data_IF_006002972258
#
_entry.id   IF_006002972258
#
_cell.length_a   1.000
_cell.length_b   1.000
_cell.length_c   1.000
_cell.angle_alpha   90.00
_cell.angle_beta   90.00
_cell.angle_gamma   90.00
#
_symmetry.space_group_name_H-M   'P 1'
#
loop_
_entity.id
_entity.type
_entity.pdbx_description
1 polymer ?
#
# COMPACT_ATOMS: atom_id res chain seq x y z
N UNK A 1 5.01 -88.52 16.80
CA UNK A 1 5.12 -87.64 15.55
C UNK A 1 4.72 -86.39 15.64
N UNK A 2 5.26 -85.20 16.05
CA UNK A 2 5.92 -84.30 16.13
C UNK A 2 5.38 -83.06 14.46
N UNK A 3 4.67 -82.82 14.92
CA UNK A 3 4.49 -81.61 13.85
C UNK A 3 5.37 -80.41 14.46
N UNK A 4 6.52 -79.35 13.59
CA UNK A 4 7.13 -78.87 14.43
C UNK A 4 6.42 -77.27 13.62
N UNK A 5 6.43 -76.33 14.66
CA UNK A 5 5.74 -74.93 14.61
C UNK A 5 6.82 -74.23 14.84
N UNK A 6 7.78 -73.60 13.64
CA UNK A 6 8.79 -72.56 14.37
C UNK A 6 8.23 -71.06 14.15
N UNK A 7 8.45 -70.64 15.62
CA UNK A 7 7.88 -69.24 16.05
C UNK A 7 9.08 -68.33 15.84
N UNK A 8 9.54 -67.59 15.12
CA UNK A 8 10.18 -66.49 14.93
C UNK A 8 10.34 -65.54 16.26
N UNK A 9 11.38 -64.94 16.75
CA UNK A 9 11.24 -64.25 18.18
C UNK A 9 11.74 -62.73 17.35
N UNK A 10 11.01 -61.75 16.92
CA UNK A 10 11.66 -60.81 17.03
C UNK A 10 12.04 -59.79 18.14
N UNK A 11 13.54 -59.42 18.56
CA UNK A 11 13.95 -59.08 19.67
C UNK A 11 13.76 -57.18 19.38
N UNK A 12 13.09 -56.68 19.84
CA UNK A 12 12.59 -54.85 20.25
C UNK A 12 13.64 -54.62 20.95
N UNK A 13 14.54 -54.08 20.17
CA UNK A 13 15.99 -53.10 21.70
C UNK A 13 15.23 -51.62 21.47
N UNK A 14 14.67 -51.46 22.64
CA UNK A 14 14.17 -50.21 23.00
C UNK A 14 15.64 -49.11 23.34
N UNK A 15 15.72 -48.33 22.37
CA UNK A 15 16.67 -47.44 22.45
C UNK A 15 15.69 -46.40 23.48
N UNK A 16 16.32 -45.73 24.53
CA UNK A 16 15.71 -45.24 25.41
C UNK A 16 16.36 -43.97 24.96
N UNK A 17 15.43 -42.91 24.28
CA UNK A 17 15.98 -41.61 24.21
C UNK A 17 15.78 -40.51 25.28
N UNK A 18 16.73 -40.24 25.64
CA UNK A 18 17.13 -39.02 26.54
C UNK A 18 16.84 -38.21 26.08
N UNK A 19 14.98 -37.53 26.01
CA UNK A 19 15.09 -36.52 25.58
C UNK A 19 15.87 -35.30 27.06
N UNK A 20 16.50 -34.58 26.77
CA UNK A 20 17.17 -33.65 27.55
C UNK A 20 15.98 -32.54 27.53
N UNK A 21 15.38 -31.95 28.96
CA UNK A 21 14.06 -30.78 28.24
C UNK A 21 15.50 -29.41 27.20
N UNK A 22 14.54 -29.39 26.44
CA UNK A 22 14.52 -27.85 26.08
C UNK A 22 15.14 -26.97 26.99
N UNK A 23 16.15 -26.31 27.15
CA UNK A 23 16.31 -24.97 28.03
C UNK A 23 15.83 -24.32 27.16
N UNK A 24 14.51 -23.55 27.54
CA UNK A 24 13.73 -22.73 26.50
C UNK A 24 15.13 -21.61 27.01
N UNK A 25 15.81 -20.97 25.55
CA UNK A 25 17.11 -19.92 26.55
C UNK A 25 16.22 -18.68 26.48
N UNK A 26 16.57 -17.86 28.12
CA UNK A 26 16.18 -16.67 28.17
C UNK A 26 15.91 -15.79 26.94
N UNK A 27 14.75 -14.95 27.14
CA UNK A 27 15.05 -14.07 25.82
C UNK A 27 14.34 -13.41 27.45
N UNK A 28 14.93 -11.38 26.84
CA UNK A 28 14.49 -10.12 27.28
C UNK A 28 13.19 -10.36 26.37
N UNK A 29 12.40 -10.24 27.45
CA UNK A 29 11.24 -9.69 26.60
C UNK A 29 10.53 -8.60 26.92
N UNK A 30 10.61 -6.89 25.33
CA UNK A 30 9.47 -5.67 25.90
C UNK A 30 8.24 -6.00 25.31
N UNK A 31 7.88 -5.01 25.88
CA UNK A 31 5.84 -4.92 25.07
C UNK A 31 5.77 -3.86 24.58
N UNK A 32 4.76 -3.39 23.71
CA UNK A 32 4.40 -2.36 23.36
C UNK A 32 2.58 -2.47 22.99
N UNK A 33 2.17 -1.07 23.43
CA UNK A 33 0.64 -0.92 23.06
C UNK A 33 0.37 0.17 22.70
N UNK A 34 -0.59 0.55 21.56
CA UNK A 34 -0.89 1.55 21.14
C UNK A 34 -1.79 2.05 21.64
N UNK A 35 -1.34 3.79 22.49
CA UNK A 35 -2.23 4.16 23.07
C UNK A 35 -2.11 4.52 24.66
N UNK A 36 -0.68 4.11 25.30
CA UNK A 36 0.23 4.22 26.04
C UNK A 36 0.39 5.88 26.31
N UNK A 37 -0.09 6.56 27.03
CA UNK A 37 0.43 7.76 27.36
C UNK A 37 1.73 8.01 28.01
N UNK A 38 2.94 8.30 27.39
CA UNK A 38 4.59 8.41 27.82
C UNK A 38 4.97 7.50 28.84
N UNK A 39 5.83 6.79 28.48
CA UNK A 39 7.88 6.32 28.68
C UNK A 39 7.43 5.36 29.55
N UNK A 40 6.55 4.16 29.01
CA UNK A 40 6.76 3.29 29.54
C UNK A 40 8.39 2.79 29.61
N UNK A 41 8.90 1.50 30.33
CA UNK A 41 10.10 0.64 30.81
C UNK A 41 10.25 -0.42 29.87
N UNK A 42 9.12 -1.18 29.01
CA UNK A 42 8.58 -2.12 27.95
C UNK A 42 8.60 -3.26 28.91
N UNK A 43 8.32 -2.84 30.45
CA UNK A 43 7.92 -4.46 31.10
C UNK A 43 6.17 -4.77 30.65
N UNK A 44 5.87 -6.04 31.03
CA UNK A 44 4.33 -5.99 30.79
C UNK A 44 3.59 -4.88 31.51
N UNK A 45 3.48 -4.27 32.39
CA UNK A 45 2.79 -3.70 33.14
C UNK A 45 3.28 -2.18 32.90
N UNK A 46 4.03 -1.72 32.20
CA UNK A 46 4.21 -0.39 31.70
C UNK A 46 4.97 -0.97 30.23
N UNK A 47 4.19 -0.99 29.44
CA UNK A 47 4.66 -1.24 27.68
C UNK A 47 4.79 0.22 27.11
N UNK A 48 6.02 0.38 25.85
CA UNK A 48 6.39 0.99 25.55
C UNK A 48 4.45 1.69 24.45
N UNK A 49 4.85 3.08 24.64
CA UNK A 49 3.62 3.96 23.62
C UNK A 49 3.88 3.65 22.39
N UNK A 50 5.43 3.11 21.51
CA UNK A 50 5.51 3.49 20.01
C UNK A 50 6.66 2.07 19.95
N UNK A 51 7.03 2.00 18.69
CA UNK A 51 7.40 0.78 18.55
C UNK A 51 8.80 1.70 18.05
N UNK A 52 9.22 2.45 17.84
CA UNK A 52 10.35 3.69 18.15
C UNK A 52 10.88 3.57 19.09
N UNK A 53 9.89 3.43 20.50
CA UNK A 53 10.38 3.56 22.08
C UNK A 53 10.63 2.06 22.16
N UNK A 54 10.34 1.11 21.75
CA UNK A 54 11.05 -0.48 21.71
C UNK A 54 12.06 -0.56 21.41
N UNK A 55 12.21 0.05 20.20
CA UNK A 55 13.37 0.35 18.82
C UNK A 55 14.66 0.61 19.72
N UNK A 56 14.32 1.63 20.36
CA UNK A 56 15.43 2.64 20.85
C UNK A 56 16.26 1.98 21.81
N UNK A 57 15.02 0.70 22.91
CA UNK A 57 15.40 -0.05 23.67
C UNK A 57 16.28 -1.41 23.63
N UNK A 58 16.04 -1.74 22.16
CA UNK A 58 16.76 -2.77 21.56
C UNK A 58 17.74 -2.57 21.01
N UNK A 59 18.21 -1.43 20.43
CA UNK A 59 19.35 -1.06 20.13
C UNK A 59 20.49 -0.46 21.55
N UNK A 60 20.09 -0.05 22.30
CA UNK A 60 20.70 0.40 23.15
C UNK A 60 21.22 -1.17 23.74
N UNK A 61 20.52 -2.70 24.14
CA UNK A 61 20.75 -3.46 24.55
C UNK A 61 21.86 -4.09 23.71
N UNK A 62 21.44 -4.28 22.00
CA UNK A 62 22.25 -4.45 21.29
C UNK A 62 23.85 -3.96 21.28
N UNK A 63 23.97 -2.41 21.62
CA UNK A 63 25.02 -1.66 21.51
C UNK A 63 25.79 -2.04 23.26
N UNK A 64 24.96 -2.73 24.42
CA UNK A 64 25.86 -2.96 25.47
C UNK A 64 26.30 -4.38 25.37
N UNK A 65 25.98 -5.32 24.07
CA UNK A 65 26.81 -6.68 24.02
C UNK A 65 25.80 -7.43 24.26
N UNK A 66 24.45 -7.04 24.58
CA UNK A 66 23.91 -8.47 25.17
C UNK A 66 24.00 -10.23 24.19
N UNK A 67 24.38 -10.83 24.84
CA UNK A 67 23.91 -12.13 24.30
C UNK A 67 22.52 -13.08 24.25
N UNK A 68 21.57 -12.23 24.53
CA UNK A 68 20.32 -12.79 25.07
C UNK A 68 19.30 -12.48 23.62
N UNK A 69 18.88 -13.58 23.31
CA UNK A 69 17.82 -12.92 22.21
C UNK A 69 16.37 -11.87 22.76
N UNK A 70 16.31 -11.40 22.38
CA UNK A 70 14.94 -9.83 22.19
C UNK A 70 13.97 -10.62 21.54
N UNK A 71 12.32 -10.40 22.20
CA UNK A 71 11.19 -10.39 21.77
C UNK A 71 10.38 -9.58 22.21
N UNK A 72 10.19 -8.41 21.33
CA UNK A 72 9.41 -7.45 21.18
C UNK A 72 7.75 -7.83 21.10
N UNK A 73 6.94 -7.82 22.11
CA UNK A 73 5.72 -8.47 21.89
C UNK A 73 4.70 -6.68 21.83
N UNK A 74 3.92 -7.13 20.74
CA UNK A 74 3.00 -5.85 19.85
C UNK A 74 2.25 -6.16 20.09
N UNK A 75 0.92 -5.63 21.07
CA UNK A 75 -0.64 -5.63 21.46
C UNK A 75 -0.93 -5.21 20.16
N UNK A 76 -2.12 -6.11 20.18
CA UNK A 76 -3.55 -5.26 19.49
C UNK A 76 -3.46 -3.63 19.48
N UNK A 77 -3.62 -3.50 18.01
CA UNK A 77 -3.58 -1.45 17.62
C UNK A 77 -3.62 -1.51 16.13
N UNK A 78 -3.62 0.20 16.27
CA UNK A 78 -3.18 1.03 14.94
C UNK A 78 -2.12 1.62 15.43
N UNK A 79 -0.88 1.02 14.80
CA UNK A 79 0.31 1.88 15.41
C UNK A 79 0.92 2.77 13.76
N UNK A 80 0.47 4.04 13.69
CA UNK A 80 0.47 5.32 12.99
C UNK A 80 2.00 5.55 12.96
N UNK A 81 2.81 5.56 11.69
CA UNK A 81 3.81 5.50 11.38
C UNK A 81 4.07 7.58 10.75
N UNK A 82 4.77 8.33 11.19
CA UNK A 82 5.28 9.47 10.85
C UNK A 82 6.64 9.14 9.93
N UNK A 83 6.99 8.11 9.75
CA UNK A 83 8.28 7.81 8.65
C UNK A 83 8.07 6.55 8.87
N UNK A 84 9.24 5.72 7.58
CA UNK A 84 8.91 4.54 7.31
C UNK A 84 9.49 4.14 9.10
N UNK A 85 9.60 3.11 9.33
CA UNK A 85 10.10 2.07 10.00
C UNK A 85 11.49 1.84 9.82
N UNK A 86 12.35 2.54 9.95
CA UNK A 86 13.89 1.83 9.42
C UNK A 86 14.54 1.15 10.64
N UNK A 87 15.30 -0.34 10.00
CA UNK A 87 15.76 -1.38 11.06
C UNK A 87 17.27 -1.48 10.24
N UNK A 88 17.95 -1.03 10.95
CA UNK A 88 19.69 -1.31 10.40
C UNK A 88 20.15 -2.50 11.23
N UNK A 89 21.84 -2.62 10.75
CA UNK A 89 22.73 -3.42 11.65
C UNK A 89 23.09 -2.84 13.20
N UNK A 90 22.58 -1.64 13.56
CA UNK A 90 21.93 -1.67 14.95
C UNK A 90 21.05 -2.47 16.04
N UNK A 91 19.97 -3.00 15.11
CA UNK A 91 18.60 -3.44 15.31
C UNK A 91 18.67 -4.73 15.88
N UNK A 92 19.76 -5.60 15.69
CA UNK A 92 20.11 -7.03 15.43
C UNK A 92 21.23 -7.44 15.70
N UNK A 93 22.00 -8.48 16.19
CA UNK A 93 23.01 -8.99 15.83
C UNK A 93 23.01 -10.42 16.31
N UNK A 94 23.87 -11.36 15.60
CA UNK A 94 23.49 -12.87 15.60
C UNK A 94 23.87 -13.19 17.17
N UNK A 95 24.11 -12.32 18.05
CA UNK A 95 24.56 -13.04 19.28
C UNK A 95 23.24 -12.20 20.04
N UNK A 96 22.29 -11.49 19.73
CA UNK A 96 21.03 -10.70 19.91
C UNK A 96 20.10 -10.35 18.67
N UNK A 97 19.62 -12.12 18.57
CA UNK A 97 18.28 -11.95 17.41
C UNK A 97 17.35 -11.04 18.31
N UNK A 98 16.55 -10.03 17.09
CA UNK A 98 15.37 -9.84 17.78
C UNK A 98 13.89 -10.21 16.66
N UNK A 99 12.95 -10.54 17.53
CA UNK A 99 11.75 -10.86 17.10
C UNK A 99 10.90 -9.96 17.47
N UNK A 100 10.07 -9.30 16.25
CA UNK A 100 8.88 -8.32 16.56
C UNK A 100 7.25 -9.32 16.38
N UNK A 101 7.06 -9.35 17.49
CA UNK A 101 5.54 -10.17 17.14
C UNK A 101 4.33 -9.52 17.95
N UNK A 102 3.07 -9.60 17.16
CA UNK A 102 1.92 -9.31 17.29
C UNK A 102 1.49 -10.25 18.07
N UNK A 103 0.69 -10.31 19.36
CA UNK A 103 0.83 -11.47 20.54
C UNK A 103 -0.88 -11.40 20.77
N UNK A 104 -1.97 -10.87 20.02
CA UNK A 104 -3.30 -10.92 20.08
C UNK A 104 -3.76 -11.51 18.61
N UNK A 105 -4.75 -12.79 18.51
CA UNK A 105 -4.50 -13.48 17.30
C UNK A 105 -5.40 -12.95 16.29
N UNK A 106 -4.93 -12.54 15.46
CA UNK A 106 -5.22 -12.13 13.93
C UNK A 106 -5.97 -13.08 13.15
N UNK A 107 -7.31 -13.66 13.91
CA UNK A 107 -8.19 -14.57 13.17
C UNK A 107 -8.73 -13.41 12.00
N UNK A 108 -8.98 -13.90 10.84
CA UNK A 108 -9.43 -13.11 9.89
C UNK A 108 -10.96 -12.53 10.22
N UNK A 109 -11.42 -13.85 10.84
CA UNK A 109 -13.03 -13.73 11.16
C UNK A 109 -12.81 -12.92 12.79
N UNK A 110 -12.13 -12.86 13.55
CA UNK A 110 -12.39 -12.18 15.00
C UNK A 110 -12.54 -10.73 14.41
N UNK A 111 -13.53 -10.02 15.63
CA UNK A 111 -14.14 -8.61 15.59
C UNK A 111 -12.67 -8.00 16.76
N UNK A 112 -11.79 -8.54 16.85
CA UNK A 112 -10.83 -8.04 17.17
C UNK A 112 -9.56 -7.84 16.06
N UNK A 113 -9.70 -6.47 16.23
CA UNK A 113 -8.15 -5.96 15.16
C UNK A 113 -6.68 -6.54 15.21
N UNK A 114 -5.97 -7.25 14.91
CA UNK A 114 -4.58 -7.23 15.00
C UNK A 114 -3.23 -6.10 15.10
N UNK A 115 -2.12 -6.10 15.27
CA UNK A 115 -1.35 -5.22 15.16
C UNK A 115 -1.29 -5.01 13.60
N UNK A 116 -1.37 -3.67 13.71
CA UNK A 116 -1.32 -2.62 12.39
C UNK A 116 -0.49 -1.74 11.54
N UNK A 117 0.36 -2.08 11.15
CA UNK A 117 1.26 -0.94 11.33
C UNK A 117 0.86 0.30 9.55
N UNK A 118 0.64 1.33 10.28
CA UNK A 118 -0.30 1.91 9.37
C UNK A 118 0.80 3.32 9.04
N UNK A 119 1.04 3.20 7.11
CA UNK A 119 1.50 4.49 6.81
C UNK A 119 0.11 5.49 6.56
N UNK A 120 -0.76 5.67 6.65
CA UNK A 120 -2.07 6.54 6.84
C UNK A 120 -2.53 7.04 7.67
N UNK A 121 -3.31 8.69 7.42
CA UNK A 121 -3.65 9.07 8.42
C UNK A 121 -5.30 9.53 7.91
N UNK A 122 -5.73 9.99 9.46
CA UNK A 122 -7.09 10.43 9.37
C UNK A 122 -7.38 11.16 8.27
N UNK A 123 -8.48 10.76 7.06
CA UNK A 123 -8.66 12.08 6.41
C UNK A 123 -9.86 13.38 6.62
N UNK A 124 -9.66 13.23 8.00
CA UNK A 124 -10.51 14.75 8.35
C UNK A 124 -11.82 14.50 8.69
N UNK A 125 -12.11 15.44 9.75
CA UNK A 125 -13.64 16.05 10.27
C UNK A 125 -14.92 15.89 8.84
N UNK A 126 -15.64 14.90 9.28
CA UNK A 126 -16.21 14.60 8.06
C UNK A 126 -17.86 15.46 8.14
N UNK A 127 -18.68 15.84 7.08
CA UNK A 127 -20.00 16.70 7.53
C UNK A 127 -20.89 15.74 6.45
N UNK A 128 -22.19 15.83 6.65
CA UNK A 128 -22.71 15.09 5.39
C UNK A 128 -23.37 16.19 4.89
N UNK A 129 -23.69 16.26 3.44
CA UNK A 129 -24.34 17.37 2.93
C UNK A 129 -25.26 16.97 1.08
N UNK A 130 -26.22 16.91 1.37
CA UNK A 130 -27.10 16.26 0.79
C UNK A 130 -26.92 14.56 1.17
N UNK A 131 -26.49 13.93 -0.46
CA UNK A 131 -26.78 12.51 -0.53
C UNK A 131 -25.47 12.20 -0.23
N UNK A 132 -24.30 13.25 -0.12
CA UNK A 132 -22.57 12.55 -0.26
C UNK A 132 -21.94 13.32 1.10
N UNK A 133 -20.79 13.23 1.85
CA UNK A 133 -20.54 13.53 2.86
C UNK A 133 -19.25 14.10 2.28
N UNK A 134 -18.70 15.02 2.74
CA UNK A 134 -17.43 16.21 2.54
C UNK A 134 -16.56 16.16 3.72
N UNK A 135 -15.60 16.22 3.57
CA UNK A 135 -14.23 16.57 4.86
C UNK A 135 -13.21 17.69 4.05
N UNK A 136 -12.35 18.40 4.86
CA UNK A 136 -11.37 18.89 4.26
C UNK A 136 -10.46 17.84 3.46
N UNK A 137 -9.88 18.48 2.44
CA UNK A 137 -9.07 17.24 1.97
C UNK A 137 -7.43 17.82 2.37
N UNK A 138 -7.24 16.82 2.68
CA UNK A 138 -5.73 16.75 4.11
C UNK A 138 -4.29 17.28 2.99
N UNK A 139 -3.82 18.07 4.18
CA UNK A 139 -2.69 17.94 3.07
C UNK A 139 -2.02 16.80 3.24
N UNK A 140 -1.27 16.17 1.98
CA UNK A 140 -0.05 15.31 2.36
C UNK A 140 1.65 16.26 2.45
N UNK A 141 2.34 15.78 2.88
CA UNK A 141 3.80 16.95 3.57
C UNK A 141 4.36 17.04 2.04
N UNK A 142 4.57 18.01 2.27
CA UNK A 142 5.59 18.51 1.06
C UNK A 142 6.62 18.23 0.71
N UNK A 143 7.49 16.95 1.26
CA UNK A 143 9.01 16.60 0.70
C UNK A 143 9.63 16.43 -0.57
N UNK A 144 8.34 17.01 -1.41
CA UNK A 144 8.94 16.91 -2.82
C UNK A 144 8.42 18.29 -3.70
N UNK A 145 7.64 19.49 -2.59
CA UNK A 145 7.00 20.33 -3.55
C UNK A 145 7.84 21.55 -4.62
N UNK A 146 9.05 20.97 -4.53
CA UNK A 146 9.93 21.82 -5.54
C UNK A 146 9.52 21.90 -6.67
N UNK A 147 8.38 21.45 -7.34
CA UNK A 147 8.05 21.61 -8.95
C UNK A 147 6.56 22.66 -9.10
N UNK A 148 7.00 22.82 -10.16
CA UNK A 148 6.02 24.27 -10.68
C UNK A 148 4.52 23.79 -10.73
N UNK A 149 4.18 22.35 -11.16
CA UNK A 149 2.91 21.35 -11.58
C UNK A 149 3.13 20.76 -10.61
N UNK A 150 2.74 20.85 -9.30
CA UNK A 150 2.46 20.01 -8.24
C UNK A 150 1.37 18.96 -8.60
N UNK A 151 1.19 18.02 -9.67
CA UNK A 151 0.05 17.20 -9.56
C UNK A 151 0.55 16.04 -8.52
N UNK A 152 2.07 16.11 -7.95
CA UNK A 152 3.03 15.63 -7.11
C UNK A 152 2.06 15.32 -5.58
N UNK A 153 0.71 16.35 -5.45
CA UNK A 153 -0.09 16.12 -4.62
C UNK A 153 -1.11 15.71 -4.60
N UNK A 154 -1.44 14.14 -5.12
CA UNK A 154 -2.54 13.24 -5.65
C UNK A 154 -3.10 12.76 -4.11
N UNK A 155 -4.13 12.64 -3.98
CA UNK A 155 -4.56 11.31 -3.03
C UNK A 155 -4.95 10.42 -4.37
N UNK A 156 -4.28 9.30 -4.32
CA UNK A 156 -5.14 8.02 -4.82
C UNK A 156 -6.26 6.80 -4.14
N UNK A 157 -6.04 6.96 -3.03
CA UNK A 157 -6.80 5.95 -2.23
C UNK A 157 -7.44 6.44 -0.84
N UNK A 158 -8.66 6.48 -0.39
CA UNK A 158 -9.55 6.56 -0.16
C UNK A 158 -9.97 5.27 0.72
N UNK A 159 -10.03 5.21 2.18
CA UNK A 159 -10.16 3.68 3.00
C UNK A 159 -11.39 3.97 3.94
N UNK A 160 -12.89 3.47 4.07
CA UNK A 160 -13.62 3.88 5.04
C UNK A 160 -14.39 2.48 5.47
N UNK A 161 -13.94 2.63 6.81
CA UNK A 161 -14.77 1.34 7.46
C UNK A 161 -13.51 0.20 7.46
N UNK A 162 -12.61 0.44 6.78
CA UNK A 162 -11.49 -0.56 6.80
C UNK A 162 -11.58 -1.18 4.99
N UNK A 163 -12.22 -0.92 4.55
CA UNK A 163 -12.87 -1.09 2.87
C UNK A 163 -12.26 0.03 1.72
N UNK A 164 -11.58 -0.34 0.85
CA UNK A 164 -11.21 0.57 -0.06
C UNK A 164 -12.34 1.47 -0.88
N UNK A 165 -12.23 2.59 -0.95
CA UNK A 165 -13.41 3.30 -1.04
C UNK A 165 -12.74 3.43 -2.99
N UNK A 166 -13.86 3.23 -4.11
CA UNK A 166 -13.26 3.58 -5.45
C UNK A 166 -13.32 4.70 -5.91
N UNK A 167 -12.09 5.15 -6.46
CA UNK A 167 -12.17 6.85 -7.09
C UNK A 167 -12.51 7.18 -8.31
N UNK A 168 -14.03 7.80 -8.17
CA UNK A 168 -14.86 8.14 -8.60
C UNK A 168 -14.52 7.67 -10.36
N UNK A 169 -15.78 7.33 -11.22
CA UNK A 169 -14.91 6.63 -12.82
C UNK A 169 -16.19 6.51 -13.67
N UNK A 170 -16.25 6.67 -14.81
CA UNK A 170 -17.35 5.91 -16.08
C UNK A 170 -16.32 5.52 -16.38
N UNK A 171 -17.25 4.32 -17.19
CA UNK A 171 -18.30 3.52 -16.85
C UNK A 171 -18.07 3.29 -14.81
N UNK A 172 -19.09 2.83 -14.39
CA UNK A 172 -19.27 1.97 -13.03
C UNK A 172 -18.66 1.01 -12.78
N UNK A 173 -19.25 0.46 -13.61
CA UNK A 173 -18.73 -1.08 -14.03
C UNK A 173 -18.35 -1.23 -15.59
N UNK A 174 -16.91 -2.72 -15.52
CA UNK A 174 -16.67 -2.55 -17.15
C UNK A 174 -16.19 -1.84 -17.81
N UNK A 175 -15.78 -1.67 -18.84
CA UNK A 175 -14.92 -0.49 -19.69
C UNK A 175 -15.78 0.43 -20.88
N UNK A 176 -15.27 1.13 -21.32
CA UNK A 176 -16.04 1.96 -22.27
C UNK A 176 -14.74 1.29 -23.81
N UNK A 177 -14.97 1.18 -24.43
CA UNK A 177 -13.88 0.45 -25.87
C UNK A 177 -13.55 1.82 -26.64
N UNK A 178 -12.48 2.05 -27.32
CA UNK A 178 -11.96 3.12 -27.87
C UNK A 178 -12.69 2.89 -29.46
N UNK A 179 -13.28 3.97 -30.06
CA UNK A 179 -13.39 3.88 -31.51
C UNK A 179 -11.97 3.87 -32.23
N UNK A 180 -11.27 5.06 -32.25
CA UNK A 180 -10.29 4.82 -33.28
C UNK A 180 -9.07 5.57 -32.64
N UNK A 181 -8.05 5.06 -32.76
CA UNK A 181 -6.80 6.21 -32.19
C UNK A 181 -6.19 7.62 -33.22
N UNK A 182 -5.87 8.45 -32.32
CA UNK A 182 -5.56 9.46 -33.27
C UNK A 182 -4.62 9.09 -33.91
N UNK A 183 -3.66 10.35 -34.89
CA UNK A 183 -3.20 10.27 -35.63
C UNK A 183 -1.89 9.76 -35.67
N UNK A 184 -1.06 10.19 -34.34
CA UNK A 184 -0.19 9.29 -33.45
C UNK A 184 0.16 8.09 -33.12
N UNK A 185 -1.42 7.94 -32.80
CA UNK A 185 -1.36 6.61 -31.56
C UNK A 185 -0.90 6.31 -30.58
N UNK A 186 -0.58 7.72 -29.93
CA UNK A 186 -0.09 7.95 -28.25
C UNK A 186 -1.29 8.51 -27.43
N UNK A 187 -1.18 10.10 -28.19
CA UNK A 187 -2.10 10.72 -27.12
C UNK A 187 -3.30 11.44 -27.22
N UNK A 188 -3.77 10.80 -28.02
CA UNK A 188 -5.44 10.74 -28.37
C UNK A 188 -6.31 9.68 -28.81
N UNK A 189 -7.13 9.64 -28.77
CA UNK A 189 -8.13 8.66 -29.18
C UNK A 189 -10.15 9.28 -29.47
N UNK A 190 -10.43 8.36 -30.38
CA UNK A 190 -11.88 9.23 -30.16
C UNK A 190 -12.65 7.72 -29.71
N UNK A 191 -14.04 8.24 -29.57
CA UNK A 191 -14.63 7.49 -28.94
C UNK A 191 -16.58 7.10 -29.45
N UNK A 192 -17.14 6.53 -28.91
CA UNK A 192 -18.55 6.58 -29.14
C UNK A 192 -19.67 7.49 -28.77
N UNK A 193 -20.72 8.06 -29.71
CA UNK A 193 -20.98 9.07 -29.52
C UNK A 193 -21.80 9.20 -27.64
N UNK A 194 -21.89 7.99 -27.18
CA UNK A 194 -22.66 8.05 -25.76
C UNK A 194 -21.67 7.71 -24.98
N UNK A 195 -20.24 7.46 -25.43
CA UNK A 195 -19.18 7.17 -24.36
C UNK A 195 -17.94 8.55 -24.01
N UNK A 196 -18.35 9.75 -24.60
CA UNK A 196 -18.04 11.25 -24.31
C UNK A 196 -18.39 11.65 -23.17
N UNK A 197 -17.39 11.99 -22.37
CA UNK A 197 -18.03 12.71 -20.99
C UNK A 197 -18.18 14.19 -21.28
N UNK A 198 -19.10 14.67 -20.62
CA UNK A 198 -18.95 16.51 -20.30
C UNK A 198 -18.21 16.80 -19.27
N UNK A 199 -16.97 16.80 -19.12
CA UNK A 199 -16.15 17.24 -17.86
C UNK A 199 -15.52 18.88 -18.08
N UNK A 200 -15.96 19.37 -17.11
CA UNK A 200 -15.59 20.86 -16.73
C UNK A 200 -14.43 21.02 -16.29
N UNK A 201 -13.39 20.03 -15.59
CA UNK A 201 -12.20 19.78 -15.07
C UNK A 201 -11.78 18.76 -16.08
N UNK A 202 -11.16 18.53 -17.10
CA UNK A 202 -10.69 17.16 -17.61
C UNK A 202 -9.47 16.87 -16.86
N UNK A 203 -8.25 18.00 -16.72
CA UNK A 203 -7.36 18.03 -16.11
C UNK A 203 -7.50 17.68 -14.88
N UNK A 204 -8.22 16.80 -14.00
CA UNK A 204 -8.23 16.58 -13.26
C UNK A 204 -8.89 14.67 -13.05
N UNK A 205 -9.22 14.40 -14.25
CA UNK A 205 -9.34 13.46 -14.80
C UNK A 205 -8.49 12.57 -15.94
N UNK A 206 -8.43 11.44 -15.44
CA UNK A 206 -7.51 10.38 -16.39
C UNK A 206 -8.67 8.97 -17.06
N UNK A 207 -7.25 9.00 -18.82
CA UNK A 207 -7.71 7.82 -18.92
C UNK A 207 -7.10 6.66 -18.61
N UNK A 208 -7.63 5.49 -17.85
CA UNK A 208 -6.93 4.38 -17.46
C UNK A 208 -7.08 3.36 -18.54
N UNK A 209 -6.31 3.26 -19.72
CA UNK A 209 -6.27 2.23 -20.57
C UNK A 209 -6.00 1.02 -19.97
N UNK A 210 -6.63 0.16 -20.53
CA UNK A 210 -5.68 -1.35 -20.08
C UNK A 210 -5.29 -2.31 -21.84
N UNK A 211 -3.86 -2.33 -21.47
CA UNK A 211 -3.21 -3.14 -22.20
C UNK A 211 -3.44 -4.67 -22.02
N UNK A 212 -2.83 -5.24 -22.56
CA UNK A 212 -3.12 -7.35 -22.43
C UNK A 212 -2.57 -6.86 -21.06
N UNK A 213 -1.55 -6.95 -20.54
CA UNK A 213 -1.20 -7.43 -19.20
C UNK A 213 -0.52 -6.39 -18.11
N UNK A 214 -0.91 -5.03 -18.80
CA UNK A 214 -0.24 -3.71 -17.73
C UNK A 214 -1.62 -3.00 -18.44
N UNK A 215 -1.26 -1.60 -17.56
CA UNK A 215 -2.40 -0.35 -17.54
C UNK A 215 -1.41 1.22 -17.81
N UNK A 216 -1.79 1.80 -18.63
CA UNK A 216 -1.98 3.21 -18.43
C UNK A 216 -2.51 4.01 -18.22
N UNK A 217 -2.24 5.11 -17.23
CA UNK A 217 -3.12 6.44 -16.46
C UNK A 217 -2.33 7.36 -16.99
N UNK A 218 -3.54 7.89 -17.90
CA UNK A 218 -2.95 9.30 -18.61
C UNK A 218 -3.65 10.27 -18.16
N UNK A 219 -3.22 11.32 -17.73
CA UNK A 219 -4.16 12.69 -17.71
C UNK A 219 -5.20 13.20 -18.55
N UNK A 220 -6.04 13.61 -18.54
CA UNK A 220 -5.97 14.36 -19.72
C UNK A 220 -6.23 15.71 -19.75
N UNK A 221 -5.32 16.15 -21.10
CA UNK A 221 -5.06 17.15 -21.75
C UNK A 221 -6.80 18.09 -21.63
N UNK A 222 -7.01 17.52 -22.64
CA UNK A 222 -8.78 18.42 -23.53
C UNK A 222 -9.62 17.54 -24.00
N UNK A 223 -10.78 17.34 -24.18
CA UNK A 223 -11.88 17.41 -24.69
C UNK A 223 -12.25 17.77 -26.41
N UNK A 224 -12.37 17.04 -27.32
CA UNK A 224 -13.14 17.78 -28.22
C UNK A 224 -14.47 17.35 -28.67
N UNK A 225 -15.47 17.79 -28.10
CA UNK A 225 -16.52 17.14 -28.58
C UNK A 225 -17.11 17.43 -29.97
N UNK A 226 -16.59 17.83 -30.76
CA UNK A 226 -16.76 17.61 -32.18
C UNK A 226 -16.48 16.85 -33.22
N UNK A 227 -14.94 16.01 -32.63
CA UNK A 227 -14.20 14.57 -33.05
C UNK A 227 -14.61 13.66 -32.10
N UNK A 228 -15.32 13.93 -30.42
CA UNK A 228 -15.79 12.97 -30.05
C UNK A 228 -14.31 12.09 -29.92
N UNK A 229 -13.06 13.14 -28.78
CA UNK A 229 -12.13 12.88 -29.21
C UNK A 229 -11.37 13.25 -27.51
N UNK A 230 -10.60 12.08 -26.86
CA UNK A 230 -9.73 12.74 -25.36
C UNK A 230 -8.50 12.94 -26.45
N UNK A 231 -8.00 13.99 -25.55
CA UNK A 231 -6.22 14.47 -25.84
C UNK A 231 -5.88 13.92 -24.37
N UNK A 232 -4.58 13.53 -24.02
CA UNK A 232 -3.77 13.21 -23.01
C UNK A 232 -2.61 14.25 -22.95
N UNK A 233 -2.09 14.17 -21.66
CA UNK A 233 -0.74 15.18 -21.46
C UNK A 233 0.86 14.66 -22.08
N UNK A 234 0.18 13.06 -21.98
CA UNK A 234 1.72 12.58 -22.49
C UNK A 234 1.46 11.12 -22.86
N UNK A 235 2.01 9.97 -23.59
CA UNK A 235 1.53 8.63 -24.36
C UNK A 235 0.90 8.23 -23.65
N UNK A 236 0.13 7.35 -23.96
CA UNK A 236 -0.84 6.11 -23.51
C UNK A 236 -0.05 5.09 -23.69
N UNK A 237 0.91 4.55 -22.94
CA UNK A 237 1.91 3.53 -23.16
C UNK A 237 3.10 3.86 -22.99
N UNK A 238 3.82 3.04 -23.33
CA UNK A 238 5.69 3.04 -22.85
C UNK A 238 5.76 3.94 -24.26
N UNK A 239 7.08 4.02 -24.30
CA UNK A 239 7.57 4.89 -25.65
C UNK A 239 7.67 3.38 -27.33
N UNK A 240 7.87 2.53 -26.28
CA UNK A 240 8.17 1.43 -27.44
C UNK A 240 6.85 0.99 -28.32
N UNK A 241 6.94 0.82 -29.57
CA UNK A 241 5.85 0.84 -30.88
C UNK A 241 4.54 -0.12 -30.49
N UNK A 242 5.14 -1.03 -29.54
CA UNK A 242 3.93 -2.17 -29.23
C UNK A 242 2.91 -1.58 -28.26
N UNK A 243 3.13 -0.43 -27.25
CA UNK A 243 2.08 -0.07 -26.61
C UNK A 243 1.80 1.01 -26.95
N UNK A 244 1.54 1.36 -28.75
CA UNK A 244 0.90 2.27 -29.02
C UNK A 244 -0.78 1.79 -28.93
N UNK A 245 -1.60 3.11 -29.07
CA UNK A 245 -3.00 2.75 -29.43
C UNK A 245 -3.45 1.36 -30.13
N UNK A 246 -4.13 0.65 -29.80
CA UNK A 246 -4.63 -0.27 -30.64
C UNK A 246 -3.74 -1.10 -31.12
N UNK A 247 -2.42 -1.43 -30.76
CA UNK A 247 -1.34 -2.08 -30.79
C UNK A 247 -1.19 -4.08 -30.30
N UNK A 248 -1.89 -3.97 -28.73
CA UNK A 248 -1.88 -4.96 -28.24
C UNK A 248 -4.00 -5.44 -28.64
N UNK A 249 -4.66 -4.94 -28.27
CA UNK A 249 -5.91 -5.13 -28.80
C UNK A 249 -6.79 -4.15 -29.77
N UNK A 250 -6.93 -4.38 -30.75
CA UNK A 250 -8.12 -3.72 -31.25
C UNK A 250 -9.16 -3.06 -30.66
N UNK A 251 -9.65 -1.94 -30.72
CA UNK A 251 -10.84 -1.27 -29.60
C UNK A 251 -10.86 -1.16 -28.12
N UNK A 252 -9.24 -0.85 -28.04
CA UNK A 252 -8.79 -1.48 -26.59
C UNK A 252 -9.80 -0.57 -25.54
N UNK A 253 -9.95 -1.46 -24.15
CA UNK A 253 -10.55 -1.07 -23.20
C UNK A 253 -10.06 0.23 -22.51
N UNK A 254 -10.68 1.09 -22.07
CA UNK A 254 -10.72 2.18 -21.18
C UNK A 254 -11.61 2.51 -19.91
N UNK A 255 -10.81 3.09 -19.58
CA UNK A 255 -12.31 4.08 -18.32
C UNK A 255 -11.73 5.44 -18.56
N UNK A 256 -12.98 6.18 -18.09
CA UNK A 256 -12.38 7.67 -17.39
C UNK A 256 -12.17 7.45 -15.78
N UNK A 257 -11.47 8.04 -15.25
CA UNK A 257 -11.41 8.18 -13.63
C UNK A 257 -11.13 9.34 -12.92
N UNK A 258 -11.72 10.05 -12.08
CA UNK A 258 -11.16 10.86 -11.50
C UNK A 258 -12.10 12.08 -11.52
N UNK A 259 -13.12 12.14 -12.37
CA UNK A 259 -13.54 13.21 -12.54
C UNK A 259 -15.06 13.64 -11.83
N UNK A 260 -15.21 14.74 -11.28
CA UNK A 260 -16.47 15.45 -10.41
C UNK A 260 -17.60 14.56 -10.64
N UNK A 261 -17.65 15.29 -12.19
CA UNK A 261 -18.68 14.32 -12.70
C UNK A 261 -19.36 13.18 -12.80
N UNK A 262 -17.87 11.94 -12.33
CA UNK A 262 -18.23 10.52 -12.60
C UNK A 262 -18.18 10.15 -11.03
N UNK A 263 -18.74 11.16 -9.82
CA UNK A 263 -18.98 10.80 -9.22
C UNK A 263 -20.74 10.52 -8.80
N UNK A 264 -20.69 9.15 -8.80
CA UNK A 264 -22.89 9.18 -9.35
C UNK A 264 -23.46 7.46 -8.17
N UNK A 265 -21.93 7.08 -7.70
CA UNK A 265 -22.30 5.60 -7.12
C UNK A 265 -21.96 5.06 -5.75
N UNK A 266 -22.73 4.80 -4.82
CA UNK A 266 -21.96 4.21 -3.69
C UNK A 266 -20.89 3.79 -3.13
N UNK A 267 -20.02 4.17 -2.37
CA UNK A 267 -18.60 3.55 -2.39
C UNK A 267 -17.88 4.86 -2.86
N UNK A 268 -18.07 5.33 -3.84
CA UNK A 268 -17.46 6.06 -4.79
C UNK A 268 -16.81 7.79 -4.11
N UNK A 269 -15.72 7.68 -4.57
CA UNK A 269 -14.82 9.46 -3.89
C UNK A 269 -14.40 10.05 -4.85
N UNK A 270 -14.18 11.24 -4.67
CA UNK A 270 -13.22 12.16 -4.86
C UNK A 270 -12.56 13.13 -4.43
N UNK A 271 -11.35 13.90 -5.12
CA UNK A 271 -10.64 14.79 -4.38
C UNK A 271 -10.26 16.34 -5.15
N UNK A 272 -11.76 16.97 -4.80
CA UNK A 272 -11.77 18.36 -5.34
C UNK A 272 -10.83 19.33 -4.97
N UNK A 273 -9.65 19.58 -5.63
CA UNK A 273 -8.75 20.70 -5.45
C UNK A 273 -8.73 21.82 -5.24
N UNK A 274 -9.93 22.25 -6.37
CA UNK A 274 -10.27 24.07 -6.48
C UNK A 274 -11.01 23.95 -5.38
N UNK A 275 -12.03 23.49 -4.60
CA UNK A 275 -12.52 23.39 -3.35
C UNK A 275 -12.15 23.23 -2.30
N UNK A 276 -10.89 22.48 -2.14
CA UNK A 276 -10.20 21.82 -1.06
C UNK A 276 -11.00 20.75 -0.58
N UNK A 277 -12.06 19.89 -1.40
CA UNK A 277 -13.10 18.57 -0.31
C UNK A 277 -12.59 17.74 -0.94
N UNK A 278 -12.45 16.67 -0.06
CA UNK A 278 -12.59 14.95 -0.18
C UNK A 278 -14.37 15.00 0.07
N UNK A 279 -14.99 14.45 -1.13
CA UNK A 279 -16.35 14.08 -1.20
C UNK A 279 -16.18 12.39 -1.49
N UNK A 280 -17.43 11.99 -0.60
CA UNK A 280 -17.54 10.55 -0.83
C UNK A 280 -19.19 10.31 -0.58
N UNK A 281 -20.06 8.84 -1.79
CA UNK A 281 -20.93 8.88 -1.41
C UNK A 281 -20.62 7.60 -0.98
N UNK A 282 -21.85 7.32 0.74
CA UNK A 282 -21.02 6.28 1.12
C UNK A 282 -22.11 5.22 0.74
N UNK A 283 -21.94 3.84 0.98
CA UNK A 283 -22.28 3.04 0.99
C UNK A 283 -23.48 2.40 1.76
N UNK A 284 -24.73 2.06 1.62
CA UNK A 284 -25.52 1.57 2.53
C UNK A 284 -25.62 1.01 4.30
N UNK A 285 -24.14 0.36 4.42
CA UNK A 285 -23.90 0.44 5.71
C UNK A 285 -22.08 1.48 6.37
N UNK A 286 -22.28 2.29 5.79
CA UNK A 286 -21.34 3.52 6.07
C UNK A 286 -21.74 4.39 6.84
N UNK A 287 -21.48 5.00 8.22
CA UNK A 287 -22.18 6.19 8.64
C UNK A 287 -21.24 5.53 10.20
N UNK A 288 -21.55 6.68 11.27
CA UNK A 288 -21.43 8.46 10.84
C UNK A 288 -19.57 8.17 11.82
N UNK A 289 -19.07 9.68 11.09
CA UNK A 289 -17.54 10.19 11.56
C UNK A 289 -16.39 9.69 10.96
N UNK A 290 -16.95 8.51 10.55
CA UNK A 290 -15.95 7.80 9.27
C UNK A 290 -14.69 7.86 9.58
N UNK A 291 -14.03 6.69 10.27
CA UNK A 291 -12.47 6.43 10.18
C UNK A 291 -11.90 6.09 8.65
N UNK A 292 -11.74 7.25 7.87
CA UNK A 292 -11.62 7.23 6.98
C UNK A 292 -9.98 7.22 6.82
N UNK A 293 -9.31 6.74 5.96
CA UNK A 293 -8.07 6.60 5.94
C UNK A 293 -7.27 6.71 4.28
N UNK A 294 -6.45 7.92 4.34
CA UNK A 294 -6.05 8.28 3.25
C UNK A 294 -4.19 7.78 3.69
N UNK A 295 -4.04 7.00 2.46
CA UNK A 295 -2.63 6.69 2.53
C UNK A 295 -1.50 7.88 2.42
N UNK A 296 -0.25 7.71 3.36
CA UNK A 296 0.65 9.25 3.30
C UNK A 296 1.72 8.67 2.91
N UNK A 297 2.34 7.57 3.49
CA UNK A 297 3.69 7.19 3.65
C UNK A 297 4.18 6.17 2.20
N UNK A 298 5.10 6.02 1.54
CA UNK A 298 5.38 5.32 0.62
C UNK A 298 5.86 4.31 0.58
N UNK A 299 6.66 3.89 2.12
CA UNK A 299 7.53 2.99 2.34
C UNK A 299 6.89 2.81 4.52
N UNK A 300 6.51 1.55 4.75
CA UNK A 300 6.30 1.25 5.96
C UNK A 300 7.30 0.75 6.99
N UNK A 301 8.28 -0.26 6.48
CA UNK A 301 9.00 -1.16 6.56
C UNK A 301 10.07 -0.90 6.31
N UNK A 302 11.81 -0.41 6.51
CA UNK A 302 12.76 -0.84 5.67
C UNK A 302 14.09 -1.36 6.40
N UNK A 303 14.32 -2.89 6.18
CA UNK A 303 15.26 -3.41 6.61
C UNK A 303 16.70 -2.92 5.88
N UNK A 304 18.02 -2.47 6.11
CA UNK A 304 18.83 -1.81 5.55
C UNK A 304 19.96 -2.08 6.11
N UNK A 305 21.25 -2.77 5.63
CA UNK A 305 22.33 -2.76 5.88
C UNK A 305 22.93 -0.81 5.87
N UNK A 306 24.19 -0.96 6.52
CA UNK A 306 24.61 0.66 6.84
C UNK A 306 26.07 0.14 6.58
N UNK A 307 27.04 0.97 6.77
CA UNK A 307 28.01 0.99 7.12
C UNK A 307 28.93 -0.05 7.85
N UNK A 308 28.44 -0.68 9.26
CA UNK A 308 28.51 -1.52 9.72
C UNK A 308 27.88 -2.74 9.83
N UNK A 309 27.32 -3.06 8.48
CA UNK A 309 27.10 -4.47 8.09
C UNK A 309 25.91 -4.78 7.41
N UNK A 310 25.02 -5.71 7.34
CA UNK A 310 23.82 -6.26 6.76
C UNK A 310 22.94 -5.91 8.30
N UNK A 311 21.73 -5.51 8.31
CA UNK A 311 20.41 -5.88 8.73
C UNK A 311 19.71 -7.32 8.97
N UNK A 312 20.31 -7.67 9.65
CA UNK A 312 20.14 -9.36 9.73
C UNK A 312 19.46 -9.59 11.55
N UNK A 313 19.59 -11.05 11.25
CA UNK A 313 18.71 -11.97 12.27
C UNK A 313 17.55 -10.84 12.95
N UNK A 314 16.44 -10.26 11.94
CA UNK A 314 15.19 -9.79 12.63
C UNK A 314 14.61 -10.88 11.89
N UNK A 315 13.07 -10.97 12.92
CA UNK A 315 12.03 -11.92 12.71
C UNK A 315 10.80 -10.62 12.87
N UNK A 316 9.99 -10.85 11.72
CA UNK A 316 8.45 -10.47 12.34
C UNK A 316 6.99 -11.38 12.36
N UNK A 317 6.52 -11.12 12.82
CA UNK A 317 5.45 -12.39 13.21
C UNK A 317 4.06 -11.55 13.28
N UNK A 318 3.17 -12.07 12.73
CA UNK A 318 1.46 -11.70 13.22
C UNK A 318 1.63 -9.76 13.26
N UNK A 319 1.90 -9.56 12.15
CA UNK A 319 1.88 -7.52 11.64
C UNK A 319 1.40 -7.51 10.33
N UNK A 320 0.67 -6.90 10.47
CA UNK A 320 -0.29 -6.45 9.13
C UNK A 320 0.48 -4.71 8.79
N UNK A 321 0.92 -4.72 7.20
CA UNK A 321 0.95 -3.40 7.19
C UNK A 321 0.49 -3.00 5.96
N UNK A 322 -0.52 -1.86 6.31
CA UNK A 322 -1.19 -1.06 5.31
C UNK A 322 -1.35 0.29 4.87
N UNK A 323 -1.73 0.93 4.12
CA UNK A 323 -2.40 2.16 3.71
C UNK A 323 -0.77 2.84 3.89
N UNK A 324 -0.15 2.19 3.00
CA UNK A 324 1.18 2.73 1.65
C UNK A 324 0.73 3.10 0.78
N UNK A 325 0.95 4.67 0.69
CA UNK A 325 1.08 5.45 -0.81
C UNK A 325 1.75 5.08 -2.10
N UNK A 326 1.06 4.95 -3.23
CA UNK A 326 2.22 5.16 -4.38
C UNK A 326 2.08 6.12 -5.17
N UNK A 327 3.21 7.10 -5.32
CA UNK A 327 2.97 8.89 -5.82
C UNK A 327 2.84 8.22 -7.46
N UNK A 328 2.23 8.19 -8.54
CA UNK A 328 2.30 8.11 -9.65
C UNK A 328 3.28 9.35 -10.19
N UNK A 329 3.85 9.04 -11.38
CA UNK A 329 4.41 10.09 -12.13
C UNK A 329 3.84 11.37 -12.58
N UNK A 330 4.06 12.57 -12.43
CA UNK A 330 3.49 13.75 -12.82
C UNK A 330 3.17 13.57 -14.54
N UNK A 331 3.29 13.06 -15.63
CA UNK A 331 2.96 12.52 -16.23
C UNK A 331 2.15 11.01 -16.95
N UNK A 332 1.72 10.57 -15.64
CA UNK A 332 0.84 9.48 -15.79
C UNK A 332 1.83 8.37 -15.57
N UNK A 333 1.24 7.44 -15.72
CA UNK A 333 1.82 5.87 -15.24
C UNK A 333 1.66 5.06 -16.54
N UNK A 334 2.51 4.63 -17.45
CA UNK A 334 2.71 3.48 -17.91
C UNK A 334 3.78 2.19 -17.48
N UNK A 335 2.46 1.06 -17.19
CA UNK A 335 3.39 0.13 -16.92
C UNK A 335 3.82 -0.70 -17.70
N UNK A 336 4.68 -1.23 -17.54
CA UNK A 336 5.68 -1.89 -18.67
C UNK A 336 5.08 -3.86 -18.24
N UNK A 337 6.22 -4.06 -17.16
CA UNK A 337 5.53 -5.71 -16.61
C UNK A 337 6.04 -5.94 -15.30
N UNK A 338 5.56 -6.41 -14.18
CA UNK A 338 6.13 -6.69 -12.95
C UNK A 338 6.26 -5.25 -12.13
N UNK A 339 5.61 -4.48 -12.17
CA UNK A 339 5.38 -3.09 -11.58
C UNK A 339 6.69 -2.29 -11.88
N UNK A 340 7.10 -2.55 -13.15
CA UNK A 340 7.90 -1.88 -13.60
C UNK A 340 7.76 -0.64 -15.02
N UNK A 341 7.73 0.35 -14.71
CA UNK A 341 7.05 1.43 -15.34
C UNK A 341 8.26 2.57 -15.31
N UNK A 342 7.54 3.65 -16.86
CA UNK A 342 8.33 4.72 -16.71
C UNK A 342 8.04 5.82 -15.83
N UNK A 343 9.56 6.28 -15.57
CA UNK A 343 9.71 7.48 -14.55
C UNK A 343 8.88 8.88 -14.45
N UNK A 344 8.51 8.94 -16.28
CA UNK A 344 7.43 10.02 -16.58
C UNK A 344 7.78 11.33 -15.64
N UNK A 345 9.05 11.98 -15.40
CA UNK A 345 8.94 13.31 -14.51
C UNK A 345 8.55 14.30 -15.49
N UNK A 346 8.98 14.35 -16.88
CA UNK A 346 8.80 15.15 -17.90
C UNK A 346 7.78 14.36 -18.65
N UNK A 347 7.35 14.86 -19.90
CA UNK A 347 6.46 14.30 -21.04
C UNK A 347 7.11 13.07 -22.03
N UNK A 348 8.66 13.90 -21.83
CA UNK A 348 9.46 12.61 -22.48
C UNK A 348 10.35 11.60 -21.99
N UNK A 349 10.36 11.90 -20.68
CA UNK A 349 11.01 10.66 -19.63
C UNK A 349 10.56 9.63 -19.80
N UNK A 350 11.60 8.73 -20.61
CA UNK A 350 11.09 7.36 -20.56
C UNK A 350 11.71 6.41 -19.83
N UNK A 351 12.84 6.66 -18.92
CA UNK A 351 13.30 6.12 -17.95
C UNK A 351 12.95 5.15 -17.33
N UNK A 352 12.91 3.79 -17.13
CA UNK A 352 12.33 2.44 -16.91
C UNK A 352 13.14 2.34 -15.00
N UNK A 353 11.46 2.41 -14.27
CA UNK A 353 11.77 2.13 -12.80
C UNK A 353 11.12 1.34 -12.07
N UNK A 354 11.44 0.26 -11.21
CA UNK A 354 10.16 -0.42 -10.36
C UNK A 354 9.57 0.73 -9.17
N UNK A 355 8.48 -0.21 -9.20
CA UNK A 355 7.53 0.13 -8.02
C UNK A 355 8.15 0.19 -6.41
N UNK A 356 8.15 1.27 -5.52
CA UNK A 356 8.65 1.29 -4.89
C UNK A 356 7.72 0.15 -3.69
N UNK A 357 8.57 -0.75 -2.80
CA UNK A 357 7.73 -1.70 -2.23
C UNK A 357 7.43 -1.26 -0.60
N UNK A 358 6.14 -0.76 -0.38
CA UNK A 358 5.73 -0.78 1.03
C UNK A 358 6.56 -1.27 2.34
N UNK A 359 7.29 -2.61 2.21
CA UNK A 359 8.00 -3.19 2.81
C UNK A 359 9.33 -4.08 1.98
N UNK A 360 10.39 -3.24 1.99
CA UNK A 360 11.94 -3.14 1.52
C UNK A 360 12.51 -4.18 2.39
N UNK A 361 12.98 -5.22 2.12
CA UNK A 361 14.27 -5.88 2.88
C UNK A 361 15.40 -5.67 1.60
N UNK A 362 16.84 -5.52 2.35
CA UNK A 362 17.56 -5.40 1.41
C UNK A 362 18.60 -7.04 1.69
N UNK A 363 18.85 -7.39 0.57
CA UNK A 363 19.27 -8.84 -0.09
C UNK A 363 20.91 -8.58 0.57
#
# INVERSE_FOLDING_TARGET
MRQRAFTCISACLLLGANVAPLVSAESITLHVSSGGDVSGDGAQASPFGSLADAQRRVRQLVAAGSATSIRVEISAGDYLLDAPWTLTAEDASPACPVAYVGVDDVREDSARRGVVISGGMSAGAWSEEAARWEATLPSLDATNASQPNSSALRIRDLWVGGRRATRCRAPNDGYFRIAAAGPDRRTSFSVEPGDLLDLAHPDEAEAVYLHDWSISRAPLESIDASALSYKTTANIGGDMPQFAIGSFEPHARYFIEGALETLDAPGEWHADRSSRKLLYIPREDDDPRLAAVVPRLDQLLVVRGDDRGAASHLTFENLTFRYSRFELPPFGYAGIQSNWYERRQTRDDFAGISMRAAVELDR
#
